data_IF_608574191990
#
_entry.id   IF_608574191990
#
_cell.length_a   1.000
_cell.length_b   1.000
_cell.length_c   1.000
_cell.angle_alpha   90.00
_cell.angle_beta   90.00
_cell.angle_gamma   90.00
#
_symmetry.space_group_name_H-M   'P 1'
#
loop_
_entity.id
_entity.type
_entity.pdbx_description
1 polymer ?
#
# COMPACT_ATOMS: atom_id res chain seq x y z
N UNK A 1 21.48 -24.44 -25.38
CA UNK A 1 19.76 -24.12 -25.25
C UNK A 1 20.03 -23.44 -23.94
N UNK A 2 19.88 -21.60 -23.72
CA UNK A 2 19.74 -21.54 -22.78
C UNK A 2 18.40 -20.59 -22.25
N UNK A 3 18.22 -20.97 -20.88
CA UNK A 3 16.75 -20.43 -20.64
C UNK A 3 17.01 -19.53 -19.83
N UNK A 4 16.32 -18.26 -19.98
CA UNK A 4 16.01 -17.02 -19.77
C UNK A 4 15.53 -17.05 -18.33
N UNK A 5 16.03 -16.72 -17.07
CA UNK A 5 15.88 -16.84 -15.55
C UNK A 5 15.17 -15.72 -15.60
N UNK A 6 13.72 -15.19 -15.48
CA UNK A 6 12.97 -13.94 -15.11
C UNK A 6 12.92 -13.33 -13.88
N UNK A 7 13.87 -13.42 -12.57
CA UNK A 7 14.41 -13.37 -11.66
C UNK A 7 15.90 -12.84 -11.55
N UNK A 8 15.88 -11.29 -10.90
CA UNK A 8 17.07 -10.69 -10.78
C UNK A 8 17.64 -11.69 -9.24
N UNK A 9 18.88 -11.43 -9.18
CA UNK A 9 19.52 -12.18 -7.77
C UNK A 9 19.84 -10.96 -6.69
N UNK A 10 19.32 -11.60 -5.99
CA UNK A 10 19.03 -10.49 -4.33
C UNK A 10 20.57 -10.87 -4.02
N UNK A 11 21.44 -9.75 -4.14
CA UNK A 11 22.61 -9.78 -4.10
C UNK A 11 22.35 -9.42 -2.35
N UNK A 12 23.17 -11.14 -1.04
CA UNK A 12 22.73 -10.50 0.33
C UNK A 12 24.31 -10.81 0.43
N UNK A 13 25.36 -9.87 0.04
CA UNK A 13 26.15 -9.10 0.80
C UNK A 13 26.88 -8.50 1.88
N UNK A 14 26.42 -8.47 3.29
CA UNK A 14 26.24 -7.91 4.24
C UNK A 14 27.86 -6.82 4.21
N UNK A 15 28.17 -5.86 4.15
CA UNK A 15 29.44 -4.82 4.41
C UNK A 15 29.85 -5.52 6.21
N UNK A 16 30.98 -5.26 6.17
CA UNK A 16 31.64 -5.59 7.50
C UNK A 16 31.71 -4.28 8.43
N UNK A 17 31.77 -4.40 9.94
CA UNK A 17 31.70 -3.25 10.99
C UNK A 17 33.04 -2.31 10.91
N UNK A 18 33.19 -0.86 10.31
CA UNK A 18 33.84 -0.16 10.19
C UNK A 18 33.82 1.27 9.71
N UNK A 19 33.66 2.52 10.79
CA UNK A 19 33.91 3.49 11.24
C UNK A 19 34.14 4.34 9.65
N UNK A 20 32.66 5.13 9.51
CA UNK A 20 32.93 6.38 9.29
C UNK A 20 31.88 7.58 9.82
N UNK A 21 32.38 8.47 10.05
CA UNK A 21 31.95 9.91 10.72
C UNK A 21 31.97 10.57 9.63
N UNK A 22 30.64 11.75 9.98
CA UNK A 22 30.06 12.86 9.22
C UNK A 22 30.05 12.81 7.87
N UNK A 23 28.53 13.52 7.61
CA UNK A 23 28.14 14.37 6.53
C UNK A 23 26.94 14.52 6.71
N UNK A 24 26.67 15.40 7.21
CA UNK A 24 25.07 15.96 7.33
C UNK A 24 25.04 17.45 5.90
N UNK A 25 23.92 17.09 5.28
CA UNK A 25 23.39 18.28 4.74
C UNK A 25 21.57 18.25 4.46
N UNK A 26 21.44 19.63 4.62
CA UNK A 26 19.34 19.78 5.08
C UNK A 26 19.67 19.96 3.74
N UNK A 27 17.80 19.64 3.17
CA UNK A 27 17.04 19.80 2.67
C UNK A 27 15.53 20.17 2.37
N UNK A 28 15.52 21.26 2.70
CA UNK A 28 13.70 22.57 3.23
C UNK A 28 12.79 21.58 2.17
N UNK A 29 11.42 21.73 2.66
CA UNK A 29 10.54 21.78 1.52
C UNK A 29 9.83 23.26 0.98
N UNK A 30 9.47 22.58 -0.49
CA UNK A 30 9.36 23.91 -1.35
C UNK A 30 7.77 24.52 -1.77
N UNK A 31 7.59 25.29 -1.12
CA UNK A 31 6.34 26.17 -0.89
C UNK A 31 5.89 26.62 -2.21
N UNK A 32 4.82 26.70 -2.65
CA UNK A 32 4.01 27.10 -3.66
C UNK A 32 4.14 28.61 -4.07
N UNK A 33 4.41 29.11 -5.50
CA UNK A 33 3.99 30.11 -5.40
C UNK A 33 3.85 30.69 -7.31
N UNK A 34 2.85 31.10 -7.79
CA UNK A 34 2.38 31.02 -8.88
C UNK A 34 2.90 31.68 -9.70
N UNK A 35 2.89 32.06 -11.11
CA UNK A 35 2.82 32.98 -12.28
C UNK A 35 2.31 32.79 -13.34
N UNK A 36 1.37 33.31 -13.84
CA UNK A 36 0.62 33.39 -14.89
C UNK A 36 1.51 33.66 -16.35
N UNK A 37 1.70 33.22 -17.48
CA UNK A 37 2.25 33.15 -18.43
C UNK A 37 1.43 32.91 -19.88
N UNK A 38 0.91 33.42 -20.24
CA UNK A 38 0.01 33.60 -21.49
C UNK A 38 0.55 34.20 -22.52
N UNK A 39 1.34 33.32 -23.50
CA UNK A 39 2.20 33.51 -24.77
C UNK A 39 1.06 32.78 -26.25
N UNK A 40 0.37 32.85 -26.87
CA UNK A 40 -0.01 33.08 -28.11
C UNK A 40 0.49 32.21 -29.06
N UNK A 41 0.03 30.74 -29.07
CA UNK A 41 0.03 30.02 -30.81
C UNK A 41 0.20 28.40 -30.51
N UNK A 42 -0.64 27.95 -31.23
CA UNK A 42 -1.51 26.52 -30.89
C UNK A 42 -2.25 25.69 -30.33
N UNK A 43 -2.87 25.27 -29.91
CA UNK A 43 -3.95 24.66 -30.69
C UNK A 43 -3.64 23.41 -30.34
N UNK A 44 -5.01 23.76 -29.58
CA UNK A 44 -5.70 21.94 -28.72
C UNK A 44 -4.33 20.68 -27.93
N UNK A 45 -3.55 21.40 -27.30
CA UNK A 45 -2.72 20.41 -26.74
C UNK A 45 -2.35 20.85 -25.16
N UNK A 46 -3.56 22.09 -24.68
CA UNK A 46 -3.52 22.26 -22.97
C UNK A 46 -4.29 21.43 -22.07
N UNK A 47 -5.27 20.32 -22.71
CA UNK A 47 -5.94 19.80 -21.84
C UNK A 47 -5.57 18.53 -21.55
N UNK A 48 -4.50 18.14 -22.09
CA UNK A 48 -3.87 16.86 -21.78
C UNK A 48 -2.80 16.77 -20.63
N UNK A 49 -2.93 17.88 -19.50
CA UNK A 49 -1.81 17.82 -18.52
C UNK A 49 -2.45 17.32 -16.82
N UNK A 50 -3.63 17.18 -17.44
CA UNK A 50 -4.52 16.64 -15.74
C UNK A 50 -5.11 15.12 -15.84
N UNK A 51 -4.72 14.52 -16.71
CA UNK A 51 -5.41 13.16 -16.66
C UNK A 51 -4.71 12.01 -15.42
N UNK A 52 -5.17 11.79 -14.74
CA UNK A 52 -4.39 10.90 -13.23
C UNK A 52 -3.71 10.00 -14.33
N UNK A 53 -2.85 9.30 -13.33
CA UNK A 53 -1.91 8.54 -14.35
C UNK A 53 -2.85 7.20 -14.57
N UNK A 54 -3.62 6.99 -15.42
CA UNK A 54 -4.09 5.69 -15.45
C UNK A 54 -4.03 4.45 -14.98
N UNK A 55 -4.85 3.78 -14.69
CA UNK A 55 -4.57 2.83 -13.49
C UNK A 55 -3.75 1.94 -13.76
N UNK A 56 -2.72 1.77 -13.50
CA UNK A 56 -1.73 0.29 -14.38
C UNK A 56 -2.10 -1.11 -14.20
N UNK A 57 -2.53 -1.47 -15.31
CA UNK A 57 -3.75 -2.65 -15.57
C UNK A 57 -4.58 -2.28 -16.94
N UNK A 58 -5.44 -0.66 -17.11
CA UNK A 58 -5.58 -0.41 -18.23
C UNK A 58 -5.27 -0.67 -19.34
N UNK A 59 -4.37 -0.29 -19.76
CA UNK A 59 -3.44 -0.39 -21.16
C UNK A 59 -3.32 -2.48 -21.23
N UNK A 60 -3.08 -2.93 -20.08
CA UNK A 60 -2.98 -4.75 -20.00
C UNK A 60 -4.07 -5.65 -20.88
N UNK A 61 -5.65 -4.42 -19.78
CA UNK A 61 -6.89 -5.28 -20.65
C UNK A 61 -7.50 -4.94 -21.96
N UNK A 62 -7.07 -4.18 -22.15
CA UNK A 62 -7.06 -3.39 -23.81
C UNK A 62 -6.47 -4.29 -24.46
N UNK A 63 -5.36 -4.19 -24.60
CA UNK A 63 -4.48 -5.71 -25.14
C UNK A 63 -5.38 -6.93 -24.98
N UNK A 64 -5.56 -7.23 -23.79
CA UNK A 64 -6.67 -8.76 -24.00
C UNK A 64 -7.43 -8.87 -24.21
N UNK A 65 -8.40 -7.52 -24.50
CA UNK A 65 -9.17 -7.63 -25.35
C UNK A 65 -9.50 -7.56 -27.06
N UNK A 66 -8.26 -6.94 -27.09
CA UNK A 66 -7.89 -6.87 -28.12
C UNK A 66 -7.70 -8.47 -29.22
N UNK A 67 -6.61 -9.33 -28.43
CA UNK A 67 -6.33 -10.11 -28.47
C UNK A 67 -7.90 -11.68 -28.53
N UNK A 68 -8.46 -10.78 -27.71
CA UNK A 68 -9.87 -12.06 -27.86
C UNK A 68 -10.77 -11.66 -28.96
N UNK A 69 -11.11 -10.18 -29.19
CA UNK A 69 -11.55 -10.17 -30.31
C UNK A 69 -11.07 -10.51 -31.27
N UNK A 70 -9.76 -10.84 -31.85
CA UNK A 70 -8.94 -11.30 -32.87
C UNK A 70 -9.39 -12.85 -32.76
N UNK A 71 -9.15 -13.58 -31.87
CA UNK A 71 -9.50 -14.80 -31.68
C UNK A 71 -10.81 -14.96 -32.11
N UNK A 72 -11.84 -14.33 -31.50
CA UNK A 72 -13.56 -14.58 -32.07
C UNK A 72 -13.39 -14.21 -33.36
N UNK A 73 -12.80 -13.24 -34.16
CA UNK A 73 -13.19 -12.76 -35.95
C UNK A 73 -12.34 -14.25 -36.40
N UNK A 74 -11.14 -14.75 -35.80
CA UNK A 74 -10.48 -16.10 -36.65
C UNK A 74 -11.63 -17.41 -36.36
N UNK A 75 -12.76 -17.79 -35.31
CA UNK A 75 -13.56 -18.41 -35.09
C UNK A 75 -14.37 -18.40 -36.13
N UNK A 76 -15.45 -16.86 -36.17
CA UNK A 76 -16.28 -16.89 -36.86
C UNK A 76 -16.05 -16.85 -38.50
N UNK A 77 -14.54 -16.66 -38.54
CA UNK A 77 -14.16 -16.87 -40.03
C UNK A 77 -14.41 -18.60 -40.22
N UNK A 78 -13.58 -19.46 -39.42
CA UNK A 78 -13.26 -21.13 -39.28
C UNK A 78 -15.46 -21.57 -39.41
N UNK A 79 -15.91 -20.98 -38.84
CA UNK A 79 -17.40 -21.11 -38.56
C UNK A 79 -18.12 -20.62 -40.16
N UNK A 80 -18.07 -20.05 -40.42
CA UNK A 80 -18.38 -19.37 -41.81
C UNK A 80 -18.00 -20.41 -43.48
N UNK A 81 -16.24 -20.96 -43.19
CA UNK A 81 -16.10 -22.14 -43.74
C UNK A 81 -16.25 -23.22 -43.40
N UNK A 82 -16.53 -23.70 -42.63
CA UNK A 82 -17.46 -24.77 -41.92
C UNK A 82 -18.85 -24.92 -42.34
N UNK A 83 -19.55 -24.14 -42.52
CA UNK A 83 -21.02 -23.61 -42.79
C UNK A 83 -21.12 -23.97 -44.62
N UNK A 84 -19.88 -23.40 -45.31
CA UNK A 84 -19.77 -23.28 -46.62
C UNK A 84 -19.67 -25.05 -46.98
N UNK A 85 -19.03 -25.23 -46.31
CA UNK A 85 -18.36 -27.17 -46.95
C UNK A 85 -19.59 -27.98 -46.25
N UNK A 86 -20.36 -27.72 -45.16
CA UNK A 86 -21.64 -28.40 -44.85
C UNK A 86 -22.89 -27.85 -46.18
N UNK A 87 -23.20 -26.97 -46.89
CA UNK A 87 -23.80 -26.76 -47.89
C UNK A 87 -23.32 -27.19 -49.14
N UNK A 88 -22.04 -26.97 -49.41
CA UNK A 88 -21.56 -27.71 -50.38
C UNK A 88 -21.87 -29.29 -50.49
N UNK A 89 -22.11 -29.91 -49.10
CA UNK A 89 -21.45 -31.17 -48.82
C UNK A 89 -23.65 -31.35 -49.46
N UNK A 90 -24.53 -30.69 -48.85
CA UNK A 90 -25.48 -30.91 -49.25
C UNK A 90 -26.02 -30.80 -50.52
N UNK A 91 -25.74 -29.66 -51.44
CA UNK A 91 -25.82 -29.53 -52.43
C UNK A 91 -25.27 -30.77 -53.22
N UNK A 92 -24.19 -31.71 -53.00
CA UNK A 92 -23.64 -32.25 -53.32
C UNK A 92 -24.46 -33.88 -53.40
N UNK A 93 -25.25 -34.12 -52.11
CA UNK A 93 -25.92 -34.87 -51.72
C UNK A 93 -27.70 -34.80 -52.22
N UNK A 94 -28.15 -33.38 -52.37
CA UNK A 94 -29.13 -33.22 -53.00
C UNK A 94 -29.24 -33.75 -54.74
N UNK A 95 -28.08 -33.15 -55.55
CA UNK A 95 -27.80 -33.80 -56.66
C UNK A 95 -28.08 -35.32 -56.87
N UNK A 96 -27.28 -36.03 -56.21
CA UNK A 96 -27.46 -37.33 -55.98
C UNK A 96 -28.51 -38.17 -55.87
N UNK A 97 -29.34 -37.12 -54.52
CA UNK A 97 -30.55 -37.57 -54.36
C UNK A 97 -32.01 -37.62 -55.65
N UNK A 98 -31.64 -36.59 -56.43
CA UNK A 98 -32.49 -36.33 -57.94
C UNK A 98 -32.01 -37.24 -58.66
N UNK A 99 -31.49 -37.74 -58.39
CA UNK A 99 -30.75 -38.99 -59.71
C UNK A 99 -30.99 -40.20 -59.93
N UNK A 100 -31.62 -40.62 -58.50
CA UNK A 100 -31.91 -42.13 -58.03
C UNK A 100 -33.38 -42.29 -58.32
N UNK A 101 -34.42 -42.09 -58.45
CA UNK A 101 -35.89 -42.06 -58.47
C UNK A 101 -36.13 -42.56 -60.43
N UNK A 102 -35.72 -43.19 -61.01
CA UNK A 102 -36.47 -44.42 -62.14
C UNK A 102 -35.63 -45.49 -61.90
N UNK A 103 -36.55 -46.72 -61.72
CA UNK A 103 -36.90 -48.01 -62.31
C UNK A 103 -38.05 -48.89 -60.96
N UNK A 104 -38.97 -49.02 -61.55
CA UNK A 104 -39.33 -49.90 -61.83
C UNK A 104 -40.01 -51.03 -60.51
N UNK A 105 -41.48 -51.54 -60.67
CA UNK A 105 -42.03 -52.19 -61.46
C UNK A 105 -41.99 -53.26 -61.04
N UNK A 106 -43.38 -53.88 -60.27
CA UNK A 106 -44.13 -55.09 -60.01
C UNK A 106 -43.62 -56.22 -59.95
N UNK A 107 -44.23 -56.70 -58.34
CA UNK A 107 -44.21 -57.73 -58.23
C UNK A 107 -43.31 -59.70 -58.32
N UNK A 108 -43.26 -60.15 -56.86
CA UNK A 108 -42.77 -61.30 -56.54
C UNK A 108 -43.13 -62.21 -55.21
N UNK A 109 -44.14 -62.76 -54.37
CA UNK A 109 -44.13 -62.92 -53.28
C UNK A 109 -42.85 -63.63 -52.50
N UNK A 110 -41.64 -64.54 -53.36
CA UNK A 110 -40.75 -64.63 -52.82
C UNK A 110 -39.45 -64.10 -52.89
N UNK A 111 -40.31 -62.96 -53.54
CA UNK A 111 -38.74 -61.63 -53.79
C UNK A 111 -39.07 -60.55 -51.90
N UNK A 112 -40.63 -60.80 -51.56
CA UNK A 112 -41.20 -60.22 -50.47
C UNK A 112 -40.20 -60.90 -49.35
N UNK A 113 -40.34 -62.48 -49.24
CA UNK A 113 -39.17 -62.78 -48.02
C UNK A 113 -38.19 -62.69 -47.93
N UNK A 114 -37.26 -62.35 -49.00
CA UNK A 114 -36.10 -62.06 -49.26
C UNK A 114 -35.84 -60.46 -49.13
N UNK A 115 -36.49 -59.54 -49.14
CA UNK A 115 -36.34 -58.24 -48.71
C UNK A 115 -37.00 -58.30 -46.95
N UNK A 116 -37.72 -58.96 -46.87
CA UNK A 116 -38.14 -59.14 -45.44
C UNK A 116 -36.89 -59.73 -44.59
N UNK A 117 -36.10 -60.44 -44.87
CA UNK A 117 -34.98 -60.71 -44.33
C UNK A 117 -33.83 -59.86 -43.97
N UNK A 118 -33.60 -59.29 -45.57
CA UNK A 118 -33.11 -58.15 -45.90
C UNK A 118 -33.27 -56.71 -44.83
N UNK A 119 -35.02 -56.31 -44.58
CA UNK A 119 -35.52 -55.66 -43.87
C UNK A 119 -34.97 -55.80 -41.87
N UNK A 120 -34.79 -57.22 -41.71
CA UNK A 120 -34.60 -57.62 -40.61
C UNK A 120 -33.09 -57.66 -40.03
N UNK A 121 -32.35 -57.67 -40.87
CA UNK A 121 -30.78 -57.83 -41.28
C UNK A 121 -30.86 -55.99 -40.66
N UNK A 122 -31.15 -55.03 -41.86
CA UNK A 122 -30.83 -53.36 -41.77
C UNK A 122 -31.60 -53.30 -39.80
N UNK A 123 -33.00 -53.83 -39.93
CA UNK A 123 -33.48 -53.20 -38.38
C UNK A 123 -32.47 -53.65 -37.18
N UNK A 124 -31.67 -54.85 -37.61
CA UNK A 124 -31.12 -55.58 -36.63
C UNK A 124 -29.61 -54.32 -36.22
N UNK A 125 -28.86 -54.76 -37.59
CA UNK A 125 -28.03 -53.16 -37.57
C UNK A 125 -28.48 -51.35 -37.05
N UNK A 126 -29.27 -51.23 -36.78
CA UNK A 126 -30.17 -50.07 -36.91
C UNK A 126 -29.78 -50.25 -35.28
N UNK A 127 -30.70 -51.26 -34.50
CA UNK A 127 -31.03 -51.20 -33.49
C UNK A 127 -29.84 -51.47 -32.73
N UNK A 128 -28.54 -51.97 -33.13
CA UNK A 128 -27.40 -52.12 -33.03
C UNK A 128 -26.53 -50.56 -32.85
N UNK A 129 -26.62 -50.06 -33.57
CA UNK A 129 -26.49 -48.76 -33.89
C UNK A 129 -26.95 -47.83 -32.47
N UNK A 130 -28.32 -47.99 -32.26
CA UNK A 130 -29.52 -47.06 -31.29
C UNK A 130 -28.52 -47.04 -30.15
N UNK A 131 -28.09 -48.84 -29.70
CA UNK A 131 -27.58 -49.10 -28.57
C UNK A 131 -26.28 -48.45 -28.28
N UNK A 132 -25.62 -48.71 -29.53
CA UNK A 132 -23.94 -47.40 -29.16
C UNK A 132 -24.58 -46.05 -29.08
N UNK A 133 -25.10 -45.70 -29.68
CA UNK A 133 -25.68 -44.17 -29.44
C UNK A 133 -26.53 -43.56 -28.07
N UNK A 134 -27.29 -44.54 -27.54
CA UNK A 134 -27.47 -44.78 -26.47
C UNK A 134 -26.13 -44.54 -25.59
N UNK A 135 -25.62 -45.65 -25.50
CA UNK A 135 -24.35 -45.85 -24.71
C UNK A 135 -23.46 -44.70 -24.41
N UNK A 136 -23.15 -44.07 -26.05
CA UNK A 136 -22.00 -42.36 -25.88
C UNK A 136 -23.01 -41.73 -25.36
N UNK A 137 -24.65 -41.85 -25.58
CA UNK A 137 -25.84 -40.72 -24.82
C UNK A 137 -25.20 -40.39 -23.27
N UNK A 138 -24.80 -41.26 -22.89
CA UNK A 138 -24.72 -42.03 -21.11
C UNK A 138 -23.50 -41.54 -20.69
N UNK A 139 -22.22 -41.64 -21.58
CA UNK A 139 -20.92 -41.92 -20.94
C UNK A 139 -20.58 -39.78 -21.62
N UNK A 140 -21.57 -39.22 -22.63
CA UNK A 140 -21.21 -37.66 -23.03
C UNK A 140 -21.68 -37.00 -21.40
N UNK A 141 -23.37 -37.83 -21.25
CA UNK A 141 -24.28 -37.13 -19.85
C UNK A 141 -23.40 -36.97 -18.45
N UNK A 142 -22.48 -38.21 -18.62
CA UNK A 142 -21.95 -38.13 -17.38
C UNK A 142 -20.38 -37.67 -17.32
N UNK A 143 -20.10 -37.34 -18.55
CA UNK A 143 -19.04 -36.22 -18.61
C UNK A 143 -18.97 -34.21 -18.68
N UNK A 144 -20.31 -34.06 -18.96
CA UNK A 144 -21.01 -32.94 -18.94
C UNK A 144 -21.12 -32.83 -17.34
N UNK A 145 -21.55 -33.53 -16.70
CA UNK A 145 -21.98 -33.41 -15.06
C UNK A 145 -20.37 -33.15 -14.52
N UNK A 146 -19.34 -33.96 -15.06
CA UNK A 146 -18.05 -33.99 -14.06
C UNK A 146 -17.05 -32.45 -14.43
N UNK A 147 -17.42 -32.07 -15.81
CA UNK A 147 -17.02 -30.58 -16.08
C UNK A 147 -18.14 -29.82 -15.26
N UNK A 148 -19.23 -30.06 -15.07
CA UNK A 148 -19.85 -29.15 -14.38
C UNK A 148 -19.62 -28.83 -13.10
N UNK A 149 -19.28 -29.80 -12.16
CA UNK A 149 -18.31 -30.11 -11.12
C UNK A 149 -17.33 -29.15 -10.73
N UNK A 150 -16.22 -29.73 -12.11
CA UNK A 150 -14.92 -29.11 -11.93
C UNK A 150 -14.98 -27.62 -12.18
N UNK A 151 -15.99 -27.18 -12.75
CA UNK A 151 -15.70 -25.39 -13.07
C UNK A 151 -16.89 -25.12 -12.06
N UNK A 152 -17.55 -25.65 -11.31
CA UNK A 152 -18.32 -24.92 -9.94
C UNK A 152 -17.41 -25.27 -9.07
N UNK A 153 -16.66 -25.94 -9.49
CA UNK A 153 -15.42 -25.91 -7.70
C UNK A 153 -14.48 -24.93 -8.28
N UNK A 154 -13.66 -25.02 -9.04
CA UNK A 154 -12.97 -23.54 -10.12
C UNK A 154 -13.79 -22.23 -9.48
N UNK A 155 -14.49 -22.30 -9.59
CA UNK A 155 -15.32 -20.84 -9.90
C UNK A 155 -15.43 -20.57 -8.18
N UNK A 156 -15.93 -21.56 -7.27
CA UNK A 156 -15.48 -21.20 -6.37
C UNK A 156 -14.18 -20.90 -5.55
N UNK A 157 -13.57 -21.52 -5.98
CA UNK A 157 -12.48 -21.41 -5.45
C UNK A 157 -11.24 -19.73 -6.03
N UNK A 158 -11.99 -19.72 -7.05
CA UNK A 158 -11.05 -18.07 -7.58
C UNK A 158 -12.17 -17.13 -7.10
N UNK A 159 -13.26 -17.42 -6.54
CA UNK A 159 -14.10 -16.41 -5.87
C UNK A 159 -13.12 -15.97 -4.70
N UNK A 160 -13.15 -17.12 -3.85
CA UNK A 160 -12.46 -17.19 -2.73
C UNK A 160 -11.21 -16.57 -2.62
N UNK A 161 -10.14 -16.97 -3.30
CA UNK A 161 -9.06 -16.40 -3.96
C UNK A 161 -9.23 -14.65 -3.68
N UNK A 162 -9.95 -14.27 -4.89
CA UNK A 162 -10.34 -12.86 -4.94
C UNK A 162 -10.60 -12.02 -3.61
N UNK A 163 -11.30 -13.16 -3.03
CA UNK A 163 -11.82 -12.21 -1.56
C UNK A 163 -11.12 -12.62 -0.52
N UNK A 164 -10.00 -13.21 -0.57
CA UNK A 164 -9.13 -13.46 0.73
C UNK A 164 -8.00 -12.38 0.58
N UNK A 165 -7.38 -12.06 -1.12
CA UNK A 165 -6.90 -11.31 -1.54
C UNK A 165 -6.59 -10.13 -0.93
N UNK A 166 -8.05 -9.52 -1.21
CA UNK A 166 -9.12 -8.15 -0.97
C UNK A 166 -8.92 -8.05 0.53
N UNK A 167 -8.94 -8.93 0.88
CA UNK A 167 -9.24 -9.12 2.88
C UNK A 167 -7.75 -8.90 3.26
N UNK A 168 -6.75 -9.43 2.66
CA UNK A 168 -5.47 -9.50 3.03
C UNK A 168 -4.49 -7.78 2.77
N UNK A 169 -4.93 -7.21 1.82
CA UNK A 169 -4.73 -6.09 1.17
C UNK A 169 -5.21 -5.24 2.58
N UNK A 170 -6.78 -5.00 2.62
CA UNK A 170 -7.38 -4.56 3.57
C UNK A 170 -6.33 -4.44 5.09
N UNK A 171 -6.47 -5.88 5.39
CA UNK A 171 -5.62 -5.52 6.85
C UNK A 171 -4.50 -5.12 6.86
N UNK A 172 -3.53 -5.49 5.18
CA UNK A 172 -2.13 -5.01 5.85
C UNK A 172 -2.01 -3.16 5.58
N UNK A 173 -3.15 -2.55 5.14
CA UNK A 173 -3.44 -1.16 5.03
C UNK A 173 -4.18 -0.54 6.04
N UNK A 174 -4.72 -1.21 6.81
CA UNK A 174 -5.36 -0.86 8.07
C UNK A 174 -4.28 -0.67 9.04
N UNK A 175 -3.11 -2.01 9.08
CA UNK A 175 -1.90 -2.50 10.04
C UNK A 175 -1.12 -1.44 9.78
N UNK A 176 -0.84 -1.08 8.54
CA UNK A 176 0.38 0.10 8.10
C UNK A 176 -0.16 1.62 8.75
N UNK A 177 -1.41 1.98 8.38
CA UNK A 177 -1.96 3.08 8.83
C UNK A 177 -2.27 3.32 10.59
N UNK A 178 -2.05 2.13 11.19
CA UNK A 178 -2.18 1.91 12.99
C UNK A 178 -1.00 2.29 13.14
N UNK A 179 0.22 1.48 12.76
CA UNK A 179 1.43 1.70 13.01
C UNK A 179 1.84 3.21 12.50
N UNK A 180 1.34 4.13 11.76
CA UNK A 180 2.25 5.40 11.26
C UNK A 180 1.56 6.32 12.36
N UNK A 181 0.35 5.96 12.89
CA UNK A 181 -0.75 6.73 14.01
C UNK A 181 0.09 6.09 15.16
N UNK A 182 0.18 5.25 15.72
CA UNK A 182 1.05 4.94 16.59
C UNK A 182 2.70 5.67 16.80
N UNK A 183 3.41 5.58 15.46
CA UNK A 183 4.42 6.49 15.83
C UNK A 183 4.07 8.12 15.63
N UNK A 184 2.97 8.26 15.32
CA UNK A 184 2.95 9.86 15.78
C UNK A 184 2.71 9.65 16.72
N UNK A 185 2.09 9.62 17.12
CA UNK A 185 1.53 9.24 18.98
C UNK A 185 2.40 9.45 19.82
N UNK A 186 3.11 8.88 19.38
CA UNK A 186 4.51 8.29 20.48
C UNK A 186 5.53 9.69 20.30
N UNK A 187 5.41 9.76 19.31
CA UNK A 187 6.53 11.52 18.71
C UNK A 187 5.57 12.22 19.58
N UNK A 188 4.72 12.37 19.75
CA UNK A 188 3.95 13.43 20.24
C UNK A 188 4.03 13.34 21.71
N UNK A 189 3.85 11.84 22.30
CA UNK A 189 4.27 11.82 23.55
C UNK A 189 5.78 12.11 24.30
N UNK A 190 6.68 11.65 23.54
CA UNK A 190 8.36 12.54 23.74
C UNK A 190 8.00 13.76 23.64
N UNK A 191 7.50 14.51 22.98
CA UNK A 191 7.84 15.98 22.87
C UNK A 191 6.78 16.54 23.98
N UNK A 192 5.61 15.98 24.56
CA UNK A 192 4.99 16.72 26.06
C UNK A 192 5.56 16.28 26.88
N UNK A 193 6.39 14.82 26.87
CA UNK A 193 7.45 14.84 28.23
C UNK A 193 8.37 15.33 28.64
N UNK A 194 9.21 15.78 27.30
CA UNK A 194 10.68 16.44 27.56
C UNK A 194 9.83 18.24 27.60
N UNK A 195 8.99 18.38 26.98
CA UNK A 195 8.15 20.25 27.47
C UNK A 195 7.73 20.19 28.99
N UNK A 196 7.00 19.18 29.38
CA UNK A 196 6.91 18.57 30.98
C UNK A 196 8.20 18.49 32.31
N UNK A 197 9.47 17.95 31.58
CA UNK A 197 10.90 18.11 32.24
C UNK A 197 11.73 19.66 32.32
N UNK A 198 11.34 20.02 30.93
CA UNK A 198 11.86 21.54 30.65
C UNK A 198 10.95 22.31 31.84
N UNK A 199 9.77 22.56 32.12
CA UNK A 199 9.16 23.49 32.31
C UNK A 199 9.01 22.70 34.13
N UNK A 200 9.62 21.56 34.73
CA UNK A 200 9.60 21.41 35.91
C UNK A 200 11.16 22.14 36.08
N UNK A 201 12.27 21.88 35.57
CA UNK A 201 13.49 22.65 35.93
C UNK A 201 13.73 23.99 35.45
N UNK A 202 12.60 24.49 34.83
CA UNK A 202 12.45 26.06 34.80
C UNK A 202 12.20 26.12 36.53
N UNK A 203 11.43 25.61 36.60
CA UNK A 203 10.57 26.41 38.05
C UNK A 203 11.62 25.85 39.37
N UNK A 204 12.36 24.97 39.18
CA UNK A 204 13.27 24.63 40.25
C UNK A 204 14.81 25.48 40.33
N UNK A 205 14.91 25.80 38.96
CA UNK A 205 15.65 27.31 38.84
C UNK A 205 15.52 28.50 39.30
N UNK A 206 14.09 28.81 39.21
CA UNK A 206 13.41 29.98 39.67
C UNK A 206 13.16 29.73 41.09
N UNK A 207 12.80 28.21 41.47
CA UNK A 207 13.03 28.15 43.01
C UNK A 207 14.32 28.49 44.18
N UNK A 208 15.22 28.24 43.03
CA UNK A 208 16.97 28.15 43.74
C UNK A 208 17.50 29.39 43.61
N UNK A 209 16.81 30.67 42.25
CA UNK A 209 17.55 32.07 42.41
C UNK A 209 16.59 32.47 43.52
N UNK A 210 15.56 32.11 43.84
CA UNK A 210 14.48 33.23 45.04
C UNK A 210 15.00 32.83 46.23
N UNK A 211 15.09 31.45 46.70
CA UNK A 211 15.82 31.10 47.71
C UNK A 211 17.06 32.03 48.00
N UNK A 212 17.98 31.84 46.82
CA UNK A 212 19.37 32.47 46.96
C UNK A 212 18.96 34.11 47.38
N UNK A 213 17.85 34.56 46.49
CA UNK A 213 17.73 36.33 46.62
C UNK A 213 17.12 36.27 48.38
N UNK A 214 16.19 35.65 48.38
CA UNK A 214 15.88 35.58 49.94
C UNK A 214 17.02 35.58 50.95
N UNK A 215 18.25 34.63 51.05
CA UNK A 215 19.20 34.40 51.45
C UNK A 215 20.05 35.53 51.61
N UNK A 216 20.06 36.22 50.74
CA UNK A 216 20.96 37.61 50.42
C UNK A 216 20.15 39.06 50.96
N UNK A 217 18.39 39.50 50.91
CA UNK A 217 18.05 40.27 51.44
C UNK A 217 17.87 40.20 52.75
N UNK A 218 18.06 38.63 53.20
CA UNK A 218 17.93 38.55 54.57
C UNK A 218 18.39 39.00 55.24
N UNK A 219 20.16 39.38 55.12
CA UNK A 219 20.86 39.85 56.01
C UNK A 219 21.34 41.53 54.97
N UNK A 220 20.63 41.93 54.54
CA UNK A 220 22.15 42.74 53.93
C UNK A 220 21.46 44.48 54.29
N UNK A 221 19.85 44.42 55.05
CA UNK A 221 19.32 45.72 55.67
C UNK A 221 19.65 46.19 56.91
N UNK A 222 20.06 45.49 57.82
CA UNK A 222 20.71 45.34 58.89
C UNK A 222 21.92 45.53 59.15
N UNK A 223 22.78 45.04 58.15
CA UNK A 223 24.17 44.96 58.32
C UNK A 223 25.34 46.10 57.67
N UNK A 224 23.84 46.75 56.39
CA UNK A 224 24.45 48.14 55.96
C UNK A 224 24.04 49.17 57.06
N UNK A 225 22.85 49.10 57.71
CA UNK A 225 22.72 49.71 58.69
C UNK A 225 23.81 50.06 59.98
N UNK A 226 23.87 48.87 60.62
CA UNK A 226 25.16 48.81 61.33
C UNK A 226 26.66 49.29 60.94
N UNK A 227 27.09 48.74 59.62
CA UNK A 227 28.43 49.30 59.10
C UNK A 227 28.08 50.59 58.83
N UNK A 228 26.90 51.54 58.66
CA UNK A 228 26.81 53.53 58.39
C UNK A 228 27.08 53.57 59.82
N UNK A 229 26.52 53.02 60.28
CA UNK A 229 26.20 53.41 62.00
C UNK A 229 27.97 53.58 62.56
N UNK A 230 28.29 51.90 62.18
CA UNK A 230 30.12 52.04 62.74
C UNK A 230 31.12 53.01 61.86
N UNK A 231 30.59 53.43 60.40
CA UNK A 231 31.21 54.29 59.63
C UNK A 231 31.30 55.80 60.28
N UNK A 232 30.00 56.17 60.95
CA UNK A 232 29.87 57.59 61.19
C UNK A 232 30.75 57.56 62.75
N UNK A 233 30.56 56.58 63.60
CA UNK A 233 31.33 56.70 65.23
C UNK A 233 33.16 56.63 65.06
N UNK A 234 33.44 56.12 63.72
CA UNK A 234 34.59 56.24 62.92
C UNK A 234 35.15 57.31 62.77
N UNK A 235 34.32 57.87 62.04
CA UNK A 235 34.56 59.44 61.39
C UNK A 235 34.10 60.38 62.65
N UNK A 236 33.16 60.17 63.61
CA UNK A 236 33.32 61.13 64.36
C UNK A 236 34.70 60.79 65.83
N UNK A 237 34.91 59.80 66.06
CA UNK A 237 36.20 59.83 66.59
C UNK A 237 37.19 60.13 66.16
N UNK A 238 37.45 60.27 64.61
CA UNK A 238 38.70 60.61 64.09
C UNK A 238 38.84 62.52 64.29
N UNK A 239 37.33 63.25 64.14
CA UNK A 239 36.86 64.16 64.22
C UNK A 239 37.32 64.70 65.40
N UNK A 240 37.25 64.14 66.77
CA UNK A 240 37.89 64.29 68.09
C UNK A 240 38.81 63.94 68.29
N UNK A 241 40.11 63.38 67.22
CA UNK A 241 40.79 63.49 67.57
C UNK A 241 41.55 61.97 68.75
N UNK A 242 40.27 61.14 68.47
CA UNK A 242 40.79 59.77 69.30
C UNK A 242 41.53 59.09 68.45
N UNK A 243 42.32 57.95 68.99
CA UNK A 243 43.12 56.84 68.30
C UNK A 243 41.89 55.95 67.66
N UNK A 244 41.83 55.14 66.35
CA UNK A 244 40.89 54.72 65.82
C UNK A 244 40.65 53.06 66.84
N UNK A 245 39.35 52.81 67.17
CA UNK A 245 39.39 51.32 67.69
C UNK A 245 39.53 50.52 67.07
N UNK A 246 40.04 49.21 67.73
CA UNK A 246 40.06 48.05 67.05
C UNK A 246 39.26 47.36 66.46
N UNK A 247 39.08 47.14 65.27
CA UNK A 247 37.80 46.12 64.85
C UNK A 247 37.02 45.27 65.71
N UNK A 248 37.95 44.32 66.45
CA UNK A 248 37.72 43.73 67.23
C UNK A 248 36.58 44.61 68.86
N UNK A 249 36.97 45.65 68.92
CA UNK A 249 36.84 46.27 69.87
C UNK A 249 35.40 47.38 69.95
N UNK A 250 34.99 47.12 68.07
CA UNK A 250 34.08 47.67 67.96
C UNK A 250 32.68 47.67 68.14
N UNK A 251 31.31 48.22 68.24
CA UNK A 251 30.26 47.68 69.43
C UNK A 251 29.60 47.17 68.13
N UNK A 252 29.72 47.41 66.55
CA UNK A 252 29.10 46.62 65.63
C UNK A 252 29.89 45.13 65.15
N UNK A 253 30.99 45.39 65.95
CA UNK A 253 32.21 43.97 65.28
C UNK A 253 31.29 42.07 65.32
N UNK A 254 30.63 41.91 66.49
CA UNK A 254 30.03 40.55 66.87
C UNK A 254 28.95 40.64 65.32
N UNK A 255 28.38 41.55 64.63
CA UNK A 255 27.25 41.30 63.26
C UNK A 255 28.19 41.85 62.47
N UNK A 256 29.07 42.47 62.02
CA UNK A 256 30.03 42.95 60.79
C UNK A 256 31.33 41.84 60.72
N UNK A 257 31.46 40.84 61.79
CA UNK A 257 32.38 39.77 61.29
C UNK A 257 31.87 38.96 60.45
N UNK A 258 31.05 38.59 59.79
CA UNK A 258 30.20 37.17 59.24
C UNK A 258 30.15 37.98 58.39
N UNK A 259 30.12 39.24 57.73
CA UNK A 259 29.52 40.33 56.58
C UNK A 259 30.66 39.37 55.83
N UNK A 260 30.05 38.90 54.42
CA UNK A 260 31.65 38.77 53.23
C UNK A 260 31.83 40.87 52.75
N UNK A 261 33.38 41.66 53.56
CA UNK A 261 33.21 42.31 53.24
C UNK A 261 33.27 42.39 51.54
N UNK A 262 32.71 43.03 50.80
CA UNK A 262 33.61 43.55 49.27
C UNK A 262 35.19 44.21 49.90
N UNK A 263 35.96 43.47 49.48
CA UNK A 263 37.18 43.81 49.10
C UNK A 263 37.29 45.18 48.48
#
# INVERSE_FOLDING_TARGET
MSSPNAFPSLDTSLPPPGNRVSSASPTAPSSVNGSNGIGPGSGAAGAAGYMPPLPVGHQQDLNHLFNQIQELGALLRSNRDKVNSITRNAEEVAKRANGALTDGGSAQPENDKAKIRELELELAKQKHLVELYKHEQKENTTLIGMYEEAMGTAVEQIRNYCGDIEGRFLRQRRHYNDLLQQEKDDHLQSRLDRDHWYAQTVKVCEMIRTAHRLRTDEWCEEYTIIAALQGEVRCLRRCIGMEPEKPEEETGWPYLKDLPLPE
#
